data_IF_761318789845
#
_entry.id   IF_761318789845
#
_cell.length_a   1.000
_cell.length_b   1.000
_cell.length_c   1.000
_cell.angle_alpha   90.00
_cell.angle_beta   90.00
_cell.angle_gamma   90.00
#
_symmetry.space_group_name_H-M   'P 1'
#
loop_
_entity.id
_entity.type
_entity.pdbx_description
1 polymer ?
#
# COMPACT_ATOMS: atom_id res chain seq x y z
N UNK A 1 -27.90 -57.42 -19.11
CA UNK A 1 -28.79 -56.05 -18.57
C UNK A 1 -27.42 -55.80 -17.89
N UNK A 2 -26.47 -55.34 -18.23
CA UNK A 2 -24.73 -54.94 -17.23
C UNK A 2 -23.99 -54.19 -18.25
N UNK A 3 -24.52 -53.40 -18.87
CA UNK A 3 -23.78 -52.55 -19.58
C UNK A 3 -24.58 -51.02 -19.30
N UNK A 4 -25.54 -50.69 -18.78
CA UNK A 4 -26.46 -49.75 -18.09
C UNK A 4 -26.02 -49.56 -17.02
N UNK A 5 -25.43 -49.93 -16.14
CA UNK A 5 -25.48 -49.63 -14.86
C UNK A 5 -23.82 -49.06 -14.58
N UNK A 6 -22.47 -49.59 -15.52
CA UNK A 6 -21.38 -48.51 -15.57
C UNK A 6 -21.13 -47.32 -16.13
N UNK A 7 -22.06 -47.05 -17.09
CA UNK A 7 -21.90 -45.50 -18.08
C UNK A 7 -23.01 -44.74 -16.72
N UNK A 8 -23.75 -45.55 -16.10
CA UNK A 8 -24.12 -43.96 -14.74
C UNK A 8 -23.20 -43.69 -13.59
N UNK A 9 -22.36 -45.18 -13.55
CA UNK A 9 -21.35 -44.74 -12.79
C UNK A 9 -20.05 -43.36 -13.10
N UNK A 10 -20.13 -44.00 -14.34
CA UNK A 10 -18.80 -42.80 -15.23
C UNK A 10 -19.71 -41.45 -15.32
N UNK A 11 -20.67 -41.29 -15.31
CA UNK A 11 -21.13 -40.12 -15.81
C UNK A 11 -21.32 -39.57 -14.00
N UNK A 12 -21.69 -40.11 -13.04
CA UNK A 12 -21.82 -39.57 -12.01
C UNK A 12 -19.68 -39.29 -11.37
N UNK A 13 -19.36 -39.99 -11.42
CA UNK A 13 -18.20 -39.56 -11.28
C UNK A 13 -17.55 -38.15 -12.28
N UNK A 14 -17.97 -38.16 -13.20
CA UNK A 14 -17.63 -37.11 -14.05
C UNK A 14 -18.11 -35.89 -13.30
N UNK A 15 -19.16 -35.66 -13.02
CA UNK A 15 -19.92 -34.50 -12.19
C UNK A 15 -19.64 -34.40 -11.18
N UNK A 16 -18.74 -34.96 -10.17
CA UNK A 16 -18.12 -34.46 -9.27
C UNK A 16 -17.26 -33.75 -9.15
N UNK A 17 -16.14 -33.87 -10.38
CA UNK A 17 -14.76 -33.72 -10.56
C UNK A 17 -15.53 -31.74 -11.18
N UNK A 18 -16.34 -31.17 -11.69
CA UNK A 18 -16.16 -30.50 -12.26
C UNK A 18 -16.98 -29.00 -11.02
N UNK A 19 -16.75 -29.75 -9.58
CA UNK A 19 -17.92 -29.72 -8.77
C UNK A 19 -16.71 -28.46 -7.79
N UNK A 20 -15.31 -29.13 -8.16
CA UNK A 20 -14.05 -28.55 -7.25
C UNK A 20 -12.95 -27.28 -7.57
N UNK A 21 -13.01 -27.15 -8.86
CA UNK A 21 -12.11 -26.11 -9.20
C UNK A 21 -12.64 -24.84 -8.86
N UNK A 22 -13.64 -24.20 -8.01
CA UNK A 22 -14.05 -23.73 -8.17
C UNK A 22 -13.75 -22.38 -6.98
N UNK A 23 -13.09 -22.83 -6.08
CA UNK A 23 -12.42 -22.24 -4.32
C UNK A 23 -11.17 -21.58 -4.53
N UNK A 24 -10.52 -21.61 -5.76
CA UNK A 24 -9.29 -21.05 -5.23
C UNK A 24 -8.72 -19.30 -5.06
N UNK A 25 -10.32 -18.84 -5.20
CA UNK A 25 -10.43 -16.82 -4.59
C UNK A 25 -10.67 -17.41 -2.84
N UNK A 26 -9.31 -17.68 -2.61
CA UNK A 26 -9.78 -17.29 -0.92
C UNK A 26 -9.37 -15.87 -0.22
N UNK A 27 -10.44 -15.33 -0.06
CA UNK A 27 -10.43 -14.23 0.51
C UNK A 27 -10.07 -14.79 2.12
N UNK A 28 -8.34 -14.60 1.85
CA UNK A 28 -7.70 -14.91 3.23
C UNK A 28 -8.67 -14.24 4.33
N UNK A 29 -8.68 -15.19 5.16
CA UNK A 29 -9.70 -15.18 6.24
C UNK A 29 -9.75 -13.66 7.39
N UNK A 30 -9.95 -12.96 7.68
CA UNK A 30 -9.72 -11.82 8.57
C UNK A 30 -8.97 -12.10 9.55
N UNK A 31 -8.97 -13.16 10.42
CA UNK A 31 -8.35 -13.76 10.94
C UNK A 31 -6.93 -14.12 10.47
N UNK A 32 -6.96 -14.71 9.14
CA UNK A 32 -5.24 -15.52 8.79
C UNK A 32 -4.85 -13.77 8.60
N UNK A 33 -5.42 -12.75 7.79
CA UNK A 33 -4.62 -11.50 8.00
C UNK A 33 -4.28 -11.11 9.67
N UNK A 34 -5.03 -10.78 10.41
CA UNK A 34 -4.98 -10.39 11.50
C UNK A 34 -3.48 -11.78 12.19
N UNK A 35 -3.42 -12.58 12.32
CA UNK A 35 -2.50 -13.42 12.46
C UNK A 35 -0.80 -12.84 11.58
N UNK A 36 -1.17 -12.59 10.49
CA UNK A 36 0.28 -12.24 9.56
C UNK A 36 0.54 -10.83 10.28
N UNK A 37 -0.19 -10.06 10.31
CA UNK A 37 0.09 -8.60 11.11
C UNK A 37 0.58 -8.77 12.45
N UNK A 38 0.30 -9.65 13.13
CA UNK A 38 0.51 -10.01 14.44
C UNK A 38 2.16 -10.40 14.47
N UNK A 39 2.42 -11.25 13.19
CA UNK A 39 3.61 -11.62 13.19
C UNK A 39 4.83 -10.57 12.46
N UNK A 40 4.20 -10.22 11.45
CA UNK A 40 4.88 -8.93 10.90
C UNK A 40 5.44 -7.86 11.97
N UNK A 41 4.94 -7.54 13.27
CA UNK A 41 4.95 -6.62 14.02
C UNK A 41 5.96 -6.89 15.07
N UNK A 42 5.76 -8.58 15.29
CA UNK A 42 6.87 -9.06 16.25
C UNK A 42 8.32 -9.61 15.58
N UNK A 43 8.21 -9.58 14.12
CA UNK A 43 9.47 -10.05 13.33
C UNK A 43 10.30 -8.11 13.40
N UNK A 44 9.58 -7.38 12.93
CA UNK A 44 9.77 -5.91 12.89
C UNK A 44 10.27 -5.56 14.46
N UNK A 45 9.64 -6.11 15.71
CA UNK A 45 10.05 -5.59 16.91
C UNK A 45 11.42 -6.31 17.18
N UNK A 46 11.82 -7.05 16.76
CA UNK A 46 13.12 -8.19 17.02
C UNK A 46 13.85 -8.06 15.56
N UNK A 47 13.49 -6.93 14.64
CA UNK A 47 14.60 -6.72 13.58
C UNK A 47 14.83 -7.69 12.41
N UNK A 48 13.98 -8.62 12.03
CA UNK A 48 14.08 -9.50 11.68
C UNK A 48 13.26 -9.11 10.15
N UNK A 49 14.20 -8.12 9.62
CA UNK A 49 13.43 -7.50 8.32
C UNK A 49 13.75 -8.30 7.15
N UNK A 50 14.24 -9.38 7.20
CA UNK A 50 14.06 -10.32 5.81
C UNK A 50 12.38 -11.22 5.81
N UNK A 51 12.47 -11.36 6.98
CA UNK A 51 10.64 -11.73 7.46
C UNK A 51 9.65 -10.33 7.27
N UNK A 52 9.96 -9.18 7.78
CA UNK A 52 9.17 -8.14 7.29
C UNK A 52 9.09 -7.82 5.91
N UNK A 53 10.25 -7.70 5.34
CA UNK A 53 10.12 -8.06 3.68
C UNK A 53 9.30 -8.84 2.94
N UNK A 54 9.06 -9.97 3.23
CA UNK A 54 8.43 -10.97 2.63
C UNK A 54 6.96 -10.78 3.11
N UNK A 55 6.57 -10.55 4.33
CA UNK A 55 5.28 -10.31 4.35
C UNK A 55 4.59 -9.15 4.32
N UNK A 56 5.52 -7.85 4.18
CA UNK A 56 4.29 -6.84 3.64
C UNK A 56 4.02 -6.67 2.27
N UNK A 57 4.15 -7.26 1.56
CA UNK A 57 3.07 -7.54 -0.02
C UNK A 57 2.04 -8.42 0.59
N UNK A 58 2.04 -9.18 1.05
CA UNK A 58 0.99 -10.36 1.69
C UNK A 58 -0.18 -9.29 2.19
N UNK A 59 -0.17 -8.28 2.70
CA UNK A 59 -0.61 -7.47 3.97
C UNK A 59 -1.06 -6.13 3.43
N UNK A 60 -0.51 -5.91 1.94
CA UNK A 60 -1.63 -5.15 1.28
C UNK A 60 -3.02 -4.80 0.89
N UNK A 61 -4.11 -5.85 1.10
CA UNK A 61 -4.92 -5.04 1.26
C UNK A 61 -6.18 -5.39 2.63
N UNK A 62 -5.24 -5.27 3.56
CA UNK A 62 -5.11 -5.53 5.20
C UNK A 62 -5.69 -3.91 5.22
N UNK A 63 -6.45 -3.61 6.31
CA UNK A 63 -6.67 -1.99 6.27
C UNK A 63 -5.80 -1.46 7.26
N UNK A 64 -5.27 -2.06 7.86
CA UNK A 64 -3.98 -1.55 8.96
C UNK A 64 -2.45 -1.49 8.01
N UNK A 65 -2.40 -2.37 6.79
CA UNK A 65 -1.11 -1.93 5.91
C UNK A 65 -0.83 -0.54 6.14
N UNK A 66 -1.43 0.78 5.72
CA UNK A 66 -0.87 2.20 5.40
C UNK A 66 0.26 2.85 6.84
N UNK A 67 -0.35 1.81 7.87
CA UNK A 67 0.95 2.17 9.32
C UNK A 67 2.17 1.26 8.96
N UNK A 68 1.94 0.23 8.33
CA UNK A 68 3.66 -0.54 8.51
C UNK A 68 4.30 0.36 7.46
N UNK A 69 3.60 0.40 5.85
CA UNK A 69 4.37 1.67 5.28
C UNK A 69 4.87 3.15 5.83
N UNK A 70 4.15 3.32 6.77
CA UNK A 70 4.59 4.83 7.81
C UNK A 70 5.78 4.28 8.06
N UNK A 71 5.86 2.85 8.84
CA UNK A 71 6.67 2.75 10.11
C UNK A 71 8.01 2.60 9.26
N UNK A 72 7.86 2.04 7.74
CA UNK A 72 8.78 1.89 6.93
C UNK A 72 9.78 2.89 6.47
N UNK A 73 9.16 3.84 5.98
CA UNK A 73 9.20 5.08 5.40
C UNK A 73 9.85 6.08 7.25
N UNK A 74 9.94 5.89 8.17
CA UNK A 74 10.21 6.40 9.16
C UNK A 74 11.12 5.98 9.71
N UNK A 75 11.62 4.62 9.90
CA UNK A 75 12.56 4.08 10.44
C UNK A 75 13.92 4.32 9.29
N UNK A 76 13.83 4.42 8.34
CA UNK A 76 14.70 5.12 7.46
C UNK A 76 14.29 6.38 7.02
N UNK A 77 13.97 7.54 7.70
CA UNK A 77 13.73 8.65 6.93
C UNK A 77 14.42 9.47 6.26
N UNK A 78 15.89 9.72 6.92
CA UNK A 78 17.29 9.66 6.62
C UNK A 78 17.82 9.77 4.82
N UNK A 79 17.32 8.45 4.85
CA UNK A 79 17.58 8.13 3.19
C UNK A 79 16.40 7.87 2.04
N UNK A 80 15.10 8.03 2.63
CA UNK A 80 13.98 8.60 1.71
C UNK A 80 14.10 9.44 0.75
N UNK A 81 13.98 9.11 -0.53
CA UNK A 81 13.32 10.12 -1.23
C UNK A 81 12.35 10.64 -1.30
N UNK A 82 12.26 12.24 -1.76
CA UNK A 82 11.09 12.90 -1.60
C UNK A 82 9.33 12.40 -2.35
N UNK A 83 10.00 11.72 -3.52
CA UNK A 83 8.47 11.09 -4.16
C UNK A 83 8.28 10.00 -3.68
N UNK A 84 8.93 9.16 -2.84
CA UNK A 84 8.14 8.23 -2.21
C UNK A 84 7.09 8.49 -0.88
N UNK A 85 8.55 9.33 0.12
CA UNK A 85 7.51 9.85 1.11
C UNK A 85 6.02 11.12 0.47
N UNK A 86 6.13 11.52 -0.57
CA UNK A 86 4.92 12.53 -1.50
C UNK A 86 3.85 11.54 -1.85
N UNK A 87 4.13 10.18 -2.07
CA UNK A 87 3.28 9.38 -2.45
C UNK A 87 2.55 8.78 -1.91
N UNK A 88 3.19 8.62 -0.92
CA UNK A 88 2.26 7.72 0.37
C UNK A 88 1.88 9.16 1.34
N UNK A 89 2.12 10.22 1.54
CA UNK A 89 1.57 11.07 2.17
C UNK A 89 -0.19 11.65 1.01
N UNK A 90 -0.34 11.48 -0.27
CA UNK A 90 -0.99 12.06 -0.83
C UNK A 90 -2.05 10.88 -1.33
N UNK A 91 -1.48 9.47 -1.30
CA UNK A 91 -1.91 7.95 -1.24
C UNK A 91 -3.04 7.90 -0.09
N UNK A 92 -2.31 8.57 1.55
CA UNK A 92 -3.01 8.48 2.54
C UNK A 92 -3.35 9.62 3.41
N UNK A 93 -4.47 10.42 3.13
CA UNK A 93 -4.97 11.81 3.30
C UNK A 93 -5.65 11.91 4.60
N UNK A 94 -6.37 10.97 4.95
CA UNK A 94 -6.81 10.44 6.31
C UNK A 94 -6.07 9.88 7.61
N UNK A 95 -4.92 9.78 7.00
CA UNK A 95 -4.06 8.41 7.74
C UNK A 95 -3.88 9.77 8.78
N UNK A 96 -4.07 9.68 10.25
CA UNK A 96 -3.38 10.91 11.28
C UNK A 96 -1.88 10.97 10.83
N UNK A 97 -1.15 9.66 11.48
CA UNK A 97 0.25 9.86 11.33
C UNK A 97 0.87 10.18 9.75
N UNK A 98 0.26 10.34 8.79
CA UNK A 98 0.52 11.00 7.61
C UNK A 98 0.85 12.61 7.74
N UNK A 99 0.06 13.15 8.15
CA UNK A 99 -0.54 14.74 8.63
C UNK A 99 0.28 15.16 9.38
N UNK A 100 1.37 14.56 9.82
CA UNK A 100 2.49 15.00 10.40
C UNK A 100 4.01 14.84 9.29
N UNK A 101 3.60 13.69 9.22
CA UNK A 101 4.89 13.27 8.28
C UNK A 101 5.44 14.23 6.96
N UNK A 102 4.99 15.39 6.86
CA UNK A 102 4.79 16.41 5.60
C UNK A 102 5.73 17.16 6.25
N UNK A 103 5.58 17.57 7.44
CA UNK A 103 6.19 18.58 7.70
C UNK A 103 7.77 17.60 9.04
N UNK A 104 7.66 16.80 9.56
CA UNK A 104 8.71 15.71 9.46
C UNK A 104 10.01 15.72 8.74
N UNK A 105 9.15 15.40 7.73
CA UNK A 105 10.33 15.32 6.21
C UNK A 105 10.31 16.84 5.39
N UNK A 106 10.25 17.94 5.80
CA UNK A 106 10.71 19.23 5.49
C UNK A 106 11.51 19.66 6.14
N UNK A 107 11.24 19.47 7.65
CA UNK A 107 12.51 19.07 8.66
C UNK A 107 13.72 18.53 8.07
N UNK A 108 13.42 17.12 7.95
CA UNK A 108 14.29 16.04 7.41
C UNK A 108 15.36 16.66 6.29
N UNK A 109 14.53 17.57 4.82
CA UNK A 109 15.35 17.43 4.01
C UNK A 109 16.25 19.15 4.30
N UNK A 110 16.21 19.77 4.99
CA UNK A 110 16.42 20.93 5.69
C UNK A 110 17.71 20.38 6.85
N UNK A 111 17.73 19.58 7.29
CA UNK A 111 18.32 18.79 8.29
C UNK A 111 19.81 18.55 7.34
N UNK A 112 19.30 17.54 5.81
CA UNK A 112 20.47 17.20 5.09
C UNK A 112 21.09 18.39 4.53
N UNK A 113 20.07 19.82 4.52
CA UNK A 113 20.84 20.85 3.24
C UNK A 113 20.49 20.72 2.17
N UNK A 114 19.44 19.88 1.38
CA UNK A 114 18.79 19.33 0.48
C UNK A 114 17.53 20.31 -0.02
N UNK A 115 18.00 21.55 0.01
CA UNK A 115 17.18 22.92 -0.47
C UNK A 115 16.56 22.60 -2.02
N UNK A 116 17.04 22.13 -2.73
CA UNK A 116 16.18 21.85 -3.94
C UNK A 116 15.06 20.90 -4.01
N UNK A 117 15.33 19.58 -2.98
CA UNK A 117 14.91 18.86 -2.84
C UNK A 117 13.37 19.15 -1.94
N UNK A 118 13.86 20.27 -0.91
CA UNK A 118 12.99 21.03 -0.11
C UNK A 118 11.29 21.83 -0.96
N UNK A 119 12.50 22.86 -2.07
CA UNK A 119 11.31 23.44 -2.97
C UNK A 119 10.41 22.64 -3.52
N UNK A 120 11.46 21.71 -4.40
CA UNK A 120 10.24 20.83 -5.23
C UNK A 120 8.83 19.78 -4.07
N UNK A 121 9.76 19.67 -2.90
CA UNK A 121 8.56 18.94 -2.46
C UNK A 121 6.99 19.94 -1.89
N UNK A 122 7.11 20.76 -1.99
CA UNK A 122 6.64 22.38 -0.89
C UNK A 122 5.62 22.81 -2.60
N UNK A 123 6.31 22.72 -3.48
CA UNK A 123 6.21 23.65 -4.95
C UNK A 123 4.80 23.38 -5.20
N UNK A 124 4.26 22.36 -4.53
CA UNK A 124 2.92 21.48 -4.91
C UNK A 124 1.79 22.27 -4.04
N UNK A 125 1.86 22.91 -2.87
CA UNK A 125 1.20 23.86 -2.41
C UNK A 125 1.00 24.87 -2.51
N UNK A 126 1.41 25.53 -3.25
CA UNK A 126 1.54 26.81 -4.12
C UNK A 126 0.32 26.99 -5.32
N UNK A 127 -0.48 27.69 -4.98
CA UNK A 127 -1.62 28.18 -6.13
C UNK A 127 -0.46 29.04 -7.14
N UNK A 128 -1.14 28.08 -8.24
CA UNK A 128 -0.25 28.73 -9.49
C UNK A 128 -0.63 30.07 -9.64
N UNK A 129 -0.07 31.03 -9.74
CA UNK A 129 -0.04 32.51 -9.92
C UNK A 129 -1.51 32.90 -10.77
N UNK A 130 -2.33 33.52 -10.08
CA UNK A 130 -3.32 33.57 -10.89
C UNK A 130 -2.94 34.99 -11.94
N UNK A 131 -3.13 34.33 -13.46
CA UNK A 131 -2.41 34.98 -14.38
C UNK A 131 -3.37 36.45 -14.41
N UNK A 132 -2.55 37.17 -14.29
CA UNK A 132 -3.68 38.29 -14.28
C UNK A 132 -4.13 38.83 -15.83
N UNK A 133 -4.91 38.62 -15.75
CA UNK A 133 -5.81 39.20 -17.06
C UNK A 133 -5.57 40.83 -17.31
N UNK A 134 -4.90 40.38 -18.61
CA UNK A 134 -4.73 42.41 -19.24
C UNK A 134 -5.51 42.20 -19.69
N UNK A 135 -6.71 43.16 -19.52
CA UNK A 135 -7.60 44.11 -19.83
C UNK A 135 -7.30 44.46 -21.09
N UNK A 136 -7.01 44.13 -21.91
CA UNK A 136 -7.17 44.89 -23.22
C UNK A 136 -8.18 45.93 -23.70
N UNK A 137 -8.31 46.98 -23.45
CA UNK A 137 -9.41 47.77 -23.44
C UNK A 137 -9.35 48.36 -25.26
N UNK A 138 -10.40 48.17 -26.14
CA UNK A 138 -10.09 48.38 -27.38
C UNK A 138 -10.34 50.12 -27.61
N UNK A 139 -9.48 51.00 -28.48
CA UNK A 139 -10.15 52.12 -28.51
C UNK A 139 -11.29 52.51 -29.14
#
# INVERSE_FOLDING_TARGET
MEKAKKMTWHLLAASVGLLTLSQLAHADSLDEQRSRYAQIKQAWDNRQMDVVDQLMPTLSTYPLYPYLQYRQITDDLMNQPALVVKNFIDANPTLPPARSLRSRFVNELARRSDWRGLLAFSADKRPAPRRSATITTPS
#
